data_IF_970549138379
#
_entry.id   IF_970549138379
#
_cell.length_a   1.000
_cell.length_b   1.000
_cell.length_c   1.000
_cell.angle_alpha   90.00
_cell.angle_beta   90.00
_cell.angle_gamma   90.00
#
_symmetry.space_group_name_H-M   'P 1'
#
loop_
_entity.id
_entity.type
_entity.pdbx_description
1 polymer ?
#
# COMPACT_ATOMS: atom_id res chain seq x y z
N UNK A 1 -5.64 10.55 -8.57
CA UNK A 1 -6.71 10.54 -7.75
C UNK A 1 -6.68 9.42 -7.03
N UNK A 2 -7.49 9.69 -5.27
CA UNK A 2 -7.56 8.18 -4.59
C UNK A 2 -8.62 8.28 -4.66
N UNK A 3 -9.25 6.89 -4.38
CA UNK A 3 -10.46 6.44 -3.78
C UNK A 3 -10.28 5.31 -2.73
N UNK A 4 -11.89 4.99 -2.50
CA UNK A 4 -11.34 3.68 -1.17
C UNK A 4 -12.43 2.57 -2.08
N UNK A 5 -11.95 1.76 -1.91
CA UNK A 5 -12.96 0.44 -2.58
C UNK A 5 -12.99 -1.47 -2.03
N UNK A 6 -13.56 -2.15 -1.36
CA UNK A 6 -13.45 -2.90 -1.11
C UNK A 6 -12.67 -3.80 -1.83
N UNK A 7 -11.41 -4.33 -1.98
CA UNK A 7 -10.59 -5.00 -2.41
C UNK A 7 -10.37 -6.27 -1.85
N UNK A 8 -10.71 -7.86 -2.13
CA UNK A 8 -10.54 -9.20 -1.61
C UNK A 8 -8.92 -9.20 -1.95
N UNK A 9 -8.54 -10.17 -1.12
CA UNK A 9 -7.21 -10.46 -0.96
C UNK A 9 -6.79 -10.93 -2.87
N UNK A 10 -7.64 -11.60 -3.08
CA UNK A 10 -7.36 -12.22 -4.93
C UNK A 10 -7.47 -11.36 -5.67
N UNK A 11 -8.17 -10.45 -5.54
CA UNK A 11 -8.32 -9.30 -6.46
C UNK A 11 -6.95 -8.59 -6.35
N UNK A 12 -6.46 -7.89 -5.11
CA UNK A 12 -5.12 -7.68 -4.87
C UNK A 12 -3.80 -8.18 -5.59
N UNK A 13 -4.01 -9.85 -5.23
CA UNK A 13 -2.80 -10.48 -5.98
C UNK A 13 -2.88 -10.29 -7.21
N UNK A 14 -4.09 -10.47 -7.77
CA UNK A 14 -4.28 -10.26 -9.26
C UNK A 14 -3.79 -9.23 -9.82
N UNK A 15 -4.40 -7.97 -9.46
CA UNK A 15 -3.82 -6.54 -9.68
C UNK A 15 -1.89 -6.48 -9.25
N UNK A 16 -1.58 -6.86 -8.58
CA UNK A 16 -0.50 -6.33 -7.84
C UNK A 16 0.81 -7.47 -8.27
N UNK A 17 0.45 -9.24 -8.89
CA UNK A 17 1.36 -9.82 -8.61
C UNK A 17 1.66 -10.49 -8.24
N UNK A 18 1.61 -10.05 -6.54
CA UNK A 18 2.19 -10.69 -5.40
C UNK A 18 1.45 -12.13 -4.85
N UNK A 19 2.13 -12.77 -4.42
CA UNK A 19 1.99 -13.96 -4.11
C UNK A 19 1.12 -13.90 -2.61
N UNK A 20 0.05 -14.70 -2.32
CA UNK A 20 -0.82 -14.74 -0.92
C UNK A 20 0.44 -14.51 0.29
N UNK A 21 1.92 -14.83 0.08
CA UNK A 21 2.71 -14.86 1.04
C UNK A 21 3.24 -13.27 1.45
N UNK A 22 3.48 -12.81 0.54
CA UNK A 22 4.23 -11.14 0.79
C UNK A 22 2.77 -10.18 1.36
N UNK A 23 1.51 -10.25 0.75
CA UNK A 23 0.54 -9.99 1.10
C UNK A 23 0.04 -10.06 2.97
N UNK A 24 0.51 -11.76 3.11
CA UNK A 24 -0.12 -11.61 4.91
C UNK A 24 1.32 -10.73 5.84
N UNK A 25 2.08 -9.87 5.18
CA UNK A 25 3.00 -9.06 5.77
C UNK A 25 2.19 -7.71 6.18
N UNK A 26 1.03 -7.64 5.56
CA UNK A 26 0.45 -6.53 5.86
C UNK A 26 -0.90 -6.82 6.21
N UNK A 27 -1.24 -8.15 7.14
CA UNK A 27 -2.09 -8.67 7.49
C UNK A 27 -2.25 -7.75 9.19
N UNK A 28 -3.27 -7.11 9.59
CA UNK A 28 -3.98 -6.59 10.20
C UNK A 28 -3.87 -7.58 11.58
N UNK A 29 -4.08 -8.61 11.83
CA UNK A 29 -4.23 -9.89 13.08
C UNK A 29 -2.87 -10.31 13.17
N UNK A 30 -1.64 -10.18 12.35
CA UNK A 30 -0.39 -10.87 12.46
C UNK A 30 0.78 -9.84 12.41
N UNK A 31 1.32 -10.08 13.69
CA UNK A 31 2.72 -8.94 13.68
C UNK A 31 3.76 -9.53 13.07
N UNK A 32 4.22 -8.74 12.30
CA UNK A 32 5.61 -8.52 11.59
C UNK A 32 6.33 -7.83 11.65
N UNK A 33 7.41 -7.62 11.31
CA UNK A 33 8.48 -6.57 11.92
C UNK A 33 8.40 -5.77 11.05
N UNK A 34 9.34 -4.81 11.23
CA UNK A 34 9.08 -3.48 9.91
C UNK A 34 9.76 -4.13 8.88
N UNK A 35 9.66 -4.06 7.56
CA UNK A 35 10.14 -4.51 6.15
C UNK A 35 9.84 -3.68 4.86
N UNK A 36 10.78 -3.50 4.10
CA UNK A 36 10.62 -3.00 2.89
C UNK A 36 10.51 -4.51 1.42
N UNK A 37 10.09 -4.62 1.12
CA UNK A 37 10.06 -5.91 -0.33
C UNK A 37 9.99 -5.75 -1.17
N UNK A 38 11.55 -5.37 -2.01
CA UNK A 38 11.23 -5.23 -3.86
C UNK A 38 10.84 -6.82 -4.08
N UNK A 39 9.87 -6.32 -5.09
CA UNK A 39 9.58 -7.36 -5.93
C UNK A 39 9.61 -6.93 -6.94
N UNK A 40 9.47 -8.30 -8.07
CA UNK A 40 9.36 -7.46 -9.79
C UNK A 40 8.38 -6.65 -9.99
N UNK A 41 7.25 -6.67 -9.80
CA UNK A 41 6.33 -5.81 -10.23
C UNK A 41 5.59 -4.79 -8.59
N UNK A 42 5.98 -4.91 -7.70
CA UNK A 42 5.92 -4.15 -6.56
C UNK A 42 6.82 -4.35 -5.31
N UNK A 43 6.46 -2.62 -4.73
CA UNK A 43 6.86 -2.58 -3.25
C UNK A 43 6.52 -2.60 -2.46
N UNK A 44 6.26 -3.61 -1.26
CA UNK A 44 5.79 -4.22 -0.35
C UNK A 44 5.90 -3.77 1.06
N UNK A 45 5.50 -2.76 1.64
CA UNK A 45 5.87 -1.66 2.89
C UNK A 45 4.60 -2.16 4.08
N UNK A 46 5.85 -2.89 5.34
CA UNK A 46 5.04 -2.75 6.30
C UNK A 46 6.13 -1.60 7.38
N UNK A 47 5.56 -0.82 8.05
CA UNK A 47 6.01 0.19 8.85
C UNK A 47 5.08 0.33 10.03
N UNK A 48 5.81 0.53 11.30
CA UNK A 48 4.57 0.71 12.25
C UNK A 48 3.32 1.61 11.76
N UNK A 49 3.52 2.17 11.30
CA UNK A 49 1.99 3.26 11.18
C UNK A 49 1.64 3.27 9.60
N UNK A 50 2.18 2.76 8.28
CA UNK A 50 2.52 2.41 7.10
C UNK A 50 2.26 1.06 6.23
N UNK A 51 1.33 0.79 6.07
CA UNK A 51 1.19 -0.18 5.01
C UNK A 51 1.13 -0.05 3.64
N UNK A 52 1.31 -0.70 2.96
CA UNK A 52 1.80 -0.01 1.04
C UNK A 52 1.52 -1.43 0.41
N UNK A 53 1.57 -1.27 -0.72
CA UNK A 53 1.87 -1.92 -1.88
C UNK A 53 1.83 -1.05 -2.88
N UNK A 54 3.06 -0.75 -3.63
CA UNK A 54 3.25 0.34 -4.43
C UNK A 54 3.91 -0.77 -5.84
N UNK A 55 3.14 -0.15 -6.68
CA UNK A 55 3.36 -0.77 -8.07
C UNK A 55 3.83 0.51 -9.58
N UNK A 56 3.64 0.16 -10.35
CA UNK A 56 4.38 1.13 -11.65
C UNK A 56 2.71 1.79 -11.34
N UNK A 57 1.58 1.38 -11.65
CA UNK A 57 0.35 2.14 -11.60
C UNK A 57 -0.21 3.20 -10.54
N UNK A 58 -0.33 2.34 -9.12
CA UNK A 58 -0.96 2.57 -8.36
C UNK A 58 -0.09 2.15 -6.86
N UNK A 59 -0.74 3.23 -5.61
CA UNK A 59 -0.75 2.65 -4.51
C UNK A 59 -1.68 2.16 -3.81
N UNK A 60 -1.53 0.83 -3.27
CA UNK A 60 -3.04 0.62 -2.23
C UNK A 60 -2.42 0.70 -1.24
N UNK A 61 -3.04 1.28 -0.19
CA UNK A 61 -2.91 1.33 1.52
C UNK A 61 -4.09 0.73 1.90
N UNK A 62 -3.77 -0.02 2.74
CA UNK A 62 -4.50 -0.84 3.17
C UNK A 62 -4.97 -0.30 4.93
N UNK A 63 -6.39 -0.42 5.32
CA UNK A 63 -6.78 0.37 6.26
C UNK A 63 -7.25 1.71 6.35
N UNK A 64 -8.51 2.02 5.95
CA UNK A 64 -8.86 3.21 5.42
C UNK A 64 -9.66 3.84 7.33
N UNK A 65 -9.71 2.97 8.37
CA UNK A 65 -10.32 3.29 9.42
C UNK A 65 -9.22 4.15 10.10
N UNK A 66 -8.35 4.53 10.00
CA UNK A 66 -7.23 4.88 10.98
C UNK A 66 -7.78 6.71 11.07
N UNK A 67 -7.49 7.59 11.69
CA UNK A 67 -7.77 8.94 11.94
C UNK A 67 -6.81 9.61 10.96
N UNK A 68 -5.71 9.02 10.65
CA UNK A 68 -4.40 9.84 10.44
C UNK A 68 -4.61 9.56 8.47
N UNK A 69 -5.00 8.54 8.43
CA UNK A 69 -5.45 7.97 7.06
C UNK A 69 -5.65 8.99 5.95
N UNK A 70 -6.60 9.40 6.33
CA UNK A 70 -6.65 10.79 5.47
C UNK A 70 -5.64 11.65 5.11
N UNK A 71 -5.03 12.16 6.49
CA UNK A 71 -3.70 12.90 6.43
C UNK A 71 -2.67 12.85 5.64
N UNK A 72 -2.22 11.43 6.03
CA UNK A 72 -1.05 10.53 5.03
C UNK A 72 -1.30 10.74 3.95
N UNK A 73 -2.79 10.59 3.06
CA UNK A 73 -2.94 10.20 1.77
C UNK A 73 -3.09 11.52 0.66
N UNK A 74 -3.36 12.23 1.74
CA UNK A 74 -3.05 14.14 1.00
C UNK A 74 -1.73 14.40 1.03
N UNK A 75 -0.82 14.02 1.88
CA UNK A 75 0.51 14.43 2.18
C UNK A 75 1.21 13.44 1.19
N UNK A 76 0.88 12.21 0.90
CA UNK A 76 1.24 11.47 -0.20
C UNK A 76 1.19 12.09 -1.55
N UNK A 77 0.11 12.62 -1.77
CA UNK A 77 -0.59 12.98 -3.27
C UNK A 77 0.01 14.14 -3.21
N UNK A 78 0.30 15.09 -2.51
CA UNK A 78 0.95 16.40 -3.11
C UNK A 78 2.57 16.03 -3.19
N UNK A 79 3.44 15.55 -2.43
CA UNK A 79 4.65 14.97 -2.49
C UNK A 79 4.89 14.37 -3.77
N UNK A 80 3.86 13.65 -4.18
CA UNK A 80 4.27 12.77 -5.56
C UNK A 80 3.82 13.38 -7.17
N UNK A 81 2.75 14.54 -7.12
CA UNK A 81 1.94 14.95 -7.81
C UNK A 81 3.23 16.07 -8.06
N UNK A 82 3.89 17.18 -7.07
CA UNK A 82 4.65 18.14 -6.85
C UNK A 82 5.66 17.22 -7.77
N UNK A 83 6.36 16.11 -7.74
CA UNK A 83 7.37 16.02 -8.23
C UNK A 83 7.04 15.10 -9.62
N UNK A 84 6.05 15.34 -10.46
CA UNK A 84 5.55 14.73 -11.57
C UNK A 84 5.64 15.99 -12.68
N UNK A 85 6.04 17.58 -12.08
CA UNK A 85 5.70 18.34 -12.63
C UNK A 85 7.70 18.73 -12.58
N UNK A 86 8.30 18.19 -12.39
CA UNK A 86 9.83 18.70 -12.37
C UNK A 86 10.45 17.52 -13.01
#
# INVERSE_FOLDING_TARGET
>A
RARVEEAGKHAVMARTGLPARDLRVLDPLLSYPSTILGRERAIVVNLERVKAVITAAEVLLPNSKDPDFARFVRDLQARVLTSADQ
#
